data_IF_796875984692
#
_entry.id   IF_796875984692
#
_cell.length_a   1.000
_cell.length_b   1.000
_cell.length_c   1.000
_cell.angle_alpha   90.00
_cell.angle_beta   90.00
_cell.angle_gamma   90.00
#
_symmetry.space_group_name_H-M   'P 1'
#
loop_
_entity.id
_entity.type
_entity.pdbx_description
1 polymer ?
#
# COMPACT_ATOMS: atom_id res chain seq x y z
N UNK A 1 -5.82 14.34 14.35
CA UNK A 1 -7.13 15.17 13.15
C UNK A 1 -7.83 13.96 12.67
N UNK A 2 -9.33 14.21 13.10
CA UNK A 2 -10.36 13.50 12.10
C UNK A 2 -11.19 14.49 11.11
N UNK A 3 -10.67 14.87 10.34
CA UNK A 3 -11.44 16.24 9.55
C UNK A 3 -12.52 15.77 8.86
N UNK A 4 -12.69 14.46 8.37
CA UNK A 4 -14.49 14.26 7.70
C UNK A 4 -15.11 13.55 9.04
N UNK A 5 -16.47 13.47 8.10
CA UNK A 5 -17.54 12.53 9.71
C UNK A 5 -17.93 11.26 9.56
N UNK A 6 -17.33 10.51 8.29
CA UNK A 6 -16.79 8.92 8.46
C UNK A 6 -15.67 9.01 6.97
N UNK A 7 -15.46 8.00 7.24
CA UNK A 7 -13.98 7.52 6.04
C UNK A 7 -12.67 8.07 6.10
N UNK A 8 -12.05 8.65 7.91
CA UNK A 8 -11.07 9.09 7.60
C UNK A 8 -9.82 7.88 7.88
N UNK A 9 -10.81 6.54 8.21
CA UNK A 9 -9.55 5.31 7.87
C UNK A 9 -9.35 4.96 6.47
N UNK A 10 -10.41 5.17 5.36
CA UNK A 10 -10.72 4.92 3.99
C UNK A 10 -9.22 6.20 3.18
N UNK A 11 -9.60 6.96 3.33
CA UNK A 11 -8.35 8.18 3.16
C UNK A 11 -7.51 8.12 3.85
N UNK A 12 -7.09 7.59 5.27
CA UNK A 12 -5.76 7.64 5.53
C UNK A 12 -4.94 6.29 5.00
N UNK A 13 -5.92 5.08 4.81
CA UNK A 13 -4.87 3.88 3.90
C UNK A 13 -4.60 4.48 2.89
N UNK A 14 -5.80 5.03 1.87
CA UNK A 14 -5.20 5.51 0.70
C UNK A 14 -3.87 6.78 0.23
N UNK A 15 -4.04 7.27 1.70
CA UNK A 15 -2.60 8.29 1.77
C UNK A 15 -1.45 7.50 1.51
N UNK A 16 -1.20 6.60 2.53
CA UNK A 16 -0.68 6.02 3.28
C UNK A 16 -0.48 4.82 1.99
N UNK A 17 -1.30 4.19 1.14
CA UNK A 17 -0.83 3.78 -0.28
C UNK A 17 -0.42 4.80 -1.38
N UNK A 18 -0.70 5.63 -1.68
CA UNK A 18 -0.52 6.88 -2.41
C UNK A 18 1.13 7.57 -2.08
N UNK A 19 1.58 7.54 -1.06
CA UNK A 19 2.81 7.51 -0.43
C UNK A 19 3.68 6.83 -0.94
N UNK A 20 3.56 5.30 -0.89
CA UNK A 20 4.66 4.17 -1.20
C UNK A 20 4.70 4.14 -2.82
N UNK A 21 3.30 4.49 -3.37
CA UNK A 21 3.37 4.41 -4.57
C UNK A 21 4.65 5.55 -5.14
N UNK A 22 4.14 6.84 -4.88
CA UNK A 22 5.16 7.49 -4.94
C UNK A 22 6.11 7.63 -4.90
N UNK A 23 6.61 6.62 -3.80
CA UNK A 23 8.46 6.18 -3.23
C UNK A 23 8.96 5.40 -3.90
N UNK A 24 8.56 4.81 -5.10
CA UNK A 24 8.55 2.91 -5.47
C UNK A 24 8.53 2.28 -4.44
N UNK A 25 7.64 2.68 -3.77
CA UNK A 25 7.20 1.13 -3.02
C UNK A 25 6.46 0.22 -3.26
N UNK A 26 6.43 -1.07 -2.78
CA UNK A 26 4.70 -1.80 -3.60
C UNK A 26 3.65 -1.72 -2.68
N UNK A 27 2.43 -1.25 -3.53
CA UNK A 27 1.46 -1.16 -2.95
C UNK A 27 0.88 -2.02 -1.89
N UNK A 28 0.85 -1.20 -0.62
CA UNK A 28 0.17 -1.81 0.71
C UNK A 28 -1.14 -1.98 0.95
N UNK A 29 -1.43 -2.99 0.85
CA UNK A 29 -3.26 -3.88 1.18
C UNK A 29 -3.41 -3.80 2.53
N UNK A 30 -3.67 -3.40 3.39
CA UNK A 30 -4.27 -3.98 5.11
C UNK A 30 -5.68 -4.76 4.60
N UNK A 31 -5.39 -6.38 4.65
CA UNK A 31 -6.45 -6.53 4.37
C UNK A 31 -7.47 -6.90 5.45
N UNK A 32 -8.49 -8.07 5.22
CA UNK A 32 -9.49 -7.89 6.76
C UNK A 32 -8.88 -8.85 7.86
N UNK A 33 -8.59 -9.59 7.43
CA UNK A 33 -6.71 -10.56 8.18
C UNK A 33 -5.96 -9.56 9.42
N UNK A 34 -5.47 -8.60 8.65
CA UNK A 34 -4.54 -8.02 9.05
C UNK A 34 -5.23 -6.16 9.79
N UNK A 35 -6.64 -6.19 9.92
CA UNK A 35 -7.53 -5.13 10.87
C UNK A 35 -7.00 -5.33 12.21
N UNK A 36 -7.43 -6.54 13.27
CA UNK A 36 -6.64 -5.89 14.33
C UNK A 36 -5.78 -5.99 14.51
N UNK A 37 -4.67 -6.29 13.68
CA UNK A 37 -3.12 -5.80 14.21
C UNK A 37 -2.82 -4.43 13.58
N UNK A 38 -3.51 -4.43 12.48
CA UNK A 38 -3.47 -2.74 12.24
C UNK A 38 -4.06 -1.67 13.18
N UNK A 39 -5.33 -1.42 14.00
CA UNK A 39 -5.89 -1.26 15.04
C UNK A 39 -4.93 -1.20 15.98
N UNK A 40 -4.58 -2.26 16.46
CA UNK A 40 -3.51 -2.35 17.70
C UNK A 40 -2.16 -1.20 17.52
N UNK A 41 -1.87 -1.53 16.31
CA UNK A 41 -0.35 -0.97 15.95
C UNK A 41 -0.89 0.78 15.84
N UNK A 42 -1.92 0.87 14.93
CA UNK A 42 -2.38 2.98 15.40
C UNK A 42 -2.36 3.19 17.26
N UNK A 43 -3.06 2.37 17.90
CA UNK A 43 -3.58 2.42 19.30
C UNK A 43 -2.17 2.45 19.76
N UNK A 44 -1.47 2.27 19.60
CA UNK A 44 0.43 1.90 20.10
C UNK A 44 0.70 3.38 19.51
N UNK A 45 0.72 3.73 18.00
CA UNK A 45 1.02 5.11 17.48
C UNK A 45 0.42 6.37 18.53
N UNK A 46 -0.80 5.77 18.50
CA UNK A 46 -1.26 7.24 19.79
C UNK A 46 -0.46 7.27 20.93
N UNK A 47 -0.26 6.11 21.57
CA UNK A 47 0.25 6.10 22.72
C UNK A 47 1.97 6.27 22.85
N UNK A 48 2.73 7.13 21.67
CA UNK A 48 3.72 7.88 20.83
C UNK A 48 4.57 6.39 20.24
N UNK A 49 4.03 4.78 20.14
CA UNK A 49 5.09 4.25 19.77
C UNK A 49 4.31 3.93 18.24
N UNK A 50 5.47 4.43 17.78
CA UNK A 50 5.00 4.31 16.04
C UNK A 50 5.67 3.06 15.65
N UNK A 51 6.60 2.37 16.15
CA UNK A 51 6.99 1.35 15.63
C UNK A 51 6.45 0.13 15.43
N UNK A 52 5.10 -0.77 15.93
CA UNK A 52 4.14 -1.75 15.77
C UNK A 52 3.78 -1.10 14.20
N UNK A 53 3.11 0.13 14.22
CA UNK A 53 2.89 0.56 12.72
C UNK A 53 4.02 0.43 11.31
N UNK A 54 4.85 0.89 11.91
CA UNK A 54 5.97 1.25 10.38
C UNK A 54 6.34 -0.70 10.19
N UNK A 55 6.44 -1.37 11.35
CA UNK A 55 6.59 -3.03 11.35
C UNK A 55 5.53 -3.59 10.50
N UNK A 56 4.18 -3.47 10.94
CA UNK A 56 3.49 -3.82 9.98
C UNK A 56 3.16 -3.35 8.61
N UNK A 57 3.87 -2.39 8.05
CA UNK A 57 3.39 -1.72 6.50
C UNK A 57 4.68 -2.66 6.26
N UNK A 58 5.87 -2.41 6.80
CA UNK A 58 7.03 -3.40 6.04
C UNK A 58 6.83 -4.69 5.84
N UNK A 59 5.89 -5.50 6.83
CA UNK A 59 5.34 -7.15 6.37
C UNK A 59 4.77 -7.24 5.26
N UNK A 60 3.94 -5.75 5.15
CA UNK A 60 2.68 -5.97 4.18
C UNK A 60 3.24 -5.36 2.80
N UNK A 61 4.39 -5.14 2.83
CA UNK A 61 4.89 -4.69 1.49
C UNK A 61 6.04 -5.60 1.00
N UNK A 62 6.29 -6.59 1.99
CA UNK A 62 7.33 -7.95 2.10
C UNK A 62 6.46 -9.13 1.19
N UNK A 63 5.08 -9.10 2.01
CA UNK A 63 4.39 -9.87 0.72
C UNK A 63 3.79 -9.62 0.15
N UNK A 64 3.39 -8.14 -0.24
CA UNK A 64 2.92 -7.86 -1.63
C UNK A 64 4.33 -8.18 -2.88
N UNK A 65 5.45 -7.80 -2.40
CA UNK A 65 6.75 -7.98 -3.43
C UNK A 65 6.77 -9.62 -3.52
N UNK A 66 6.42 -10.55 -2.49
CA UNK A 66 6.77 -11.81 -2.71
C UNK A 66 5.66 -12.43 -3.68
N UNK A 67 4.32 -11.72 -3.45
CA UNK A 67 3.12 -12.16 -4.42
C UNK A 67 3.42 -11.92 -5.80
N UNK A 68 4.35 -10.40 -6.53
CA UNK A 68 4.20 -10.54 -7.70
C UNK A 68 5.09 -11.03 -8.37
N UNK A 69 6.10 -11.55 -7.46
CA UNK A 69 7.55 -12.17 -8.11
C UNK A 69 7.22 -13.12 -8.64
N UNK A 70 5.80 -14.46 -7.24
CA UNK A 70 5.70 -15.44 -7.66
C UNK A 70 4.50 -15.49 -8.76
N UNK A 71 3.82 -14.61 -9.70
CA UNK A 71 3.00 -14.57 -10.63
C UNK A 71 3.96 -14.05 -11.99
N UNK A 72 5.19 -13.59 -11.74
CA UNK A 72 6.26 -13.55 -12.93
C UNK A 72 6.56 -14.58 -13.76
N UNK A 73 6.73 -15.64 -12.73
CA UNK A 73 7.35 -17.26 -13.25
C UNK A 73 6.84 -17.83 -14.08
N UNK A 74 5.51 -17.50 -14.26
CA UNK A 74 4.23 -18.10 -14.73
C UNK A 74 3.53 -17.93 -16.33
N UNK A 75 4.25 -16.40 -16.05
CA UNK A 75 3.89 -15.77 -17.35
C UNK A 75 5.40 -15.00 -18.58
N UNK A 76 5.55 -16.33 -18.81
CA UNK A 76 6.55 -16.20 -19.99
C UNK A 76 5.38 -16.52 -21.35
N UNK A 77 4.02 -15.08 -21.36
CA UNK A 77 3.54 -15.31 -22.86
C UNK A 77 2.63 -13.89 -22.82
N UNK A 78 3.34 -13.17 -23.50
CA UNK A 78 2.68 -11.71 -23.98
C UNK A 78 2.54 -10.89 -23.26
N UNK A 79 3.30 -9.44 -22.86
CA UNK A 79 3.00 -8.37 -22.64
C UNK A 79 2.78 -7.47 -23.90
N UNK A 80 1.49 -7.43 -24.02
CA UNK A 80 1.30 -6.38 -25.01
C UNK A 80 1.83 -5.14 -25.10
N UNK A 81 1.95 -4.39 -25.40
CA UNK A 81 3.14 -3.17 -26.04
C UNK A 81 1.78 -2.25 -25.38
N UNK A 82 2.29 -1.41 -24.34
CA UNK A 82 1.18 -0.05 -23.98
C UNK A 82 1.85 0.74 -25.03
N UNK A 83 0.66 1.18 -25.69
CA UNK A 83 0.50 2.43 -26.57
C UNK A 83 1.09 3.58 -26.31
N UNK A 84 1.77 3.94 -27.00
CA UNK A 84 2.59 4.99 -27.07
C UNK A 84 1.25 6.21 -26.84
N UNK A 85 1.25 6.95 -26.09
CA UNK A 85 0.54 8.00 -25.97
C UNK A 85 1.92 9.21 -26.03
N UNK A 86 1.55 9.65 -27.42
CA UNK A 86 2.91 10.94 -27.48
C UNK A 86 2.01 12.03 -27.06
N UNK A 87 3.10 12.66 -25.92
CA UNK A 87 3.44 13.67 -25.61
C UNK A 87 3.05 15.16 -26.82
N UNK A 88 2.56 15.49 -27.65
CA UNK A 88 2.16 16.57 -27.97
C UNK A 88 1.82 18.15 -26.85
N UNK A 89 2.91 18.74 -27.47
CA UNK A 89 2.48 20.11 -26.04
C UNK A 89 1.71 21.15 -26.91
N UNK A 90 1.28 21.85 -25.94
CA UNK A 90 0.10 23.22 -26.51
C UNK A 90 0.88 23.99 -26.25
#
# INVERSE_FOLDING_TARGET
MHPFEDGNGRVARALTLLVQLQSDHAPLVVGRHDRPDYLSALDAANDADIRPLVRLFSELEIVALRSHRSSESTGSGSVPALCSTSRQPV
#
